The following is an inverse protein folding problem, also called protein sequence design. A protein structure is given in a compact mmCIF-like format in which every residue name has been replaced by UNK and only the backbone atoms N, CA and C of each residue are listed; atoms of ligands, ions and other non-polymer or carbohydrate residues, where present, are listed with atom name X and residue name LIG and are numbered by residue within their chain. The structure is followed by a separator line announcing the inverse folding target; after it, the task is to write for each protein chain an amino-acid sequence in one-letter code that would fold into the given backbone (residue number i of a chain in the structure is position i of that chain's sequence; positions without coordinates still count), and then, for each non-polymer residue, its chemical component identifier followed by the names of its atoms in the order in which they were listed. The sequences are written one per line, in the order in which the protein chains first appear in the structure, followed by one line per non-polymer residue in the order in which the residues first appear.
data_IF_063807479588
#
_entry.id   IF_063807479588
#
_cell.length_a   1.000
_cell.length_b   1.000
_cell.length_c   1.000
_cell.angle_alpha   90.00
_cell.angle_beta   90.00
_cell.angle_gamma   90.00
#
_symmetry.space_group_name_H-M   'P 1'
#
loop_
_entity.id
_entity.type
_entity.pdbx_description
1 polymer ?
#
# COMPACT_ATOMS: atom_id res chain seq x y z
N UNK A 1 -20.62 34.71 34.00
CA UNK A 1 -19.36 34.74 34.60
C UNK A 1 -18.73 33.05 34.71
N UNK A 2 -17.85 32.82 33.12
CA UNK A 2 -17.06 31.98 33.67
C UNK A 2 -15.58 31.83 34.80
N UNK A 3 -16.09 31.27 36.03
CA UNK A 3 -14.79 30.92 36.56
C UNK A 3 -13.69 30.76 36.24
N UNK A 4 -12.76 30.99 36.35
CA UNK A 4 -11.03 30.62 36.43
C UNK A 4 -11.23 28.98 36.24
N UNK A 5 -11.93 28.12 37.30
CA UNK A 5 -11.78 26.77 37.57
C UNK A 5 -12.71 25.94 36.39
N UNK A 6 -13.89 27.02 35.96
CA UNK A 6 -14.53 26.30 34.72
C UNK A 6 -13.72 26.11 33.40
N UNK A 7 -13.10 27.22 33.52
CA UNK A 7 -12.10 27.67 31.87
C UNK A 7 -11.04 26.18 31.99
N UNK A 8 -10.50 25.90 32.80
CA UNK A 8 -9.73 25.24 33.20
C UNK A 8 -10.03 23.74 33.21
N UNK A 9 -11.18 23.25 33.61
CA UNK A 9 -11.69 22.32 33.45
C UNK A 9 -12.23 21.94 31.68
N UNK A 10 -12.84 22.91 30.80
CA UNK A 10 -12.99 22.71 29.58
C UNK A 10 -11.73 22.66 29.21
N UNK A 11 -10.59 22.85 29.34
CA UNK A 11 -9.72 23.09 28.52
C UNK A 11 -8.61 21.53 28.77
N UNK A 12 -8.55 21.14 29.78
CA UNK A 12 -8.59 19.59 30.20
C UNK A 12 -9.27 18.47 29.96
N UNK A 13 -10.44 18.80 29.72
CA UNK A 13 -11.18 18.18 28.45
C UNK A 13 -11.10 17.81 27.25
N UNK A 14 -10.64 19.12 27.02
CA UNK A 14 -10.23 19.04 25.73
C UNK A 14 -8.90 18.38 24.92
N UNK A 15 -8.33 18.42 26.05
CA UNK A 15 -6.65 17.99 25.70
C UNK A 15 -6.68 16.29 25.83
N UNK A 16 -7.77 15.90 26.74
CA UNK A 16 -8.12 14.25 26.81
C UNK A 16 -8.60 13.85 25.34
N UNK A 17 -9.55 14.70 25.09
CA UNK A 17 -10.33 13.94 23.58
C UNK A 17 -9.42 14.26 22.38
N UNK A 18 -8.35 15.08 22.35
CA UNK A 18 -7.16 14.88 21.39
C UNK A 18 -6.62 13.62 21.48
N UNK A 19 -6.43 12.94 22.73
CA UNK A 19 -5.58 11.92 23.01
C UNK A 19 -6.13 10.23 22.25
N UNK A 20 -7.29 11.07 22.42
CA UNK A 20 -8.43 9.33 22.04
C UNK A 20 -8.90 9.21 20.65
N UNK A 21 -8.14 9.76 18.90
CA UNK A 21 -8.35 9.40 17.92
C UNK A 21 -7.05 8.60 17.89
N UNK A 22 -6.63 7.68 18.15
CA UNK A 22 -5.74 6.85 17.28
C UNK A 22 -6.08 5.29 17.43
N UNK A 23 -7.54 5.03 17.41
CA UNK A 23 -7.87 3.52 17.04
C UNK A 23 -7.37 3.27 15.46
N UNK A 24 -5.78 2.87 15.69
CA UNK A 24 -5.14 2.38 14.95
C UNK A 24 -6.14 1.07 14.73
N UNK A 25 -6.40 0.39 13.81
CA UNK A 25 -6.79 -1.38 13.44
C UNK A 25 -5.44 -1.82 13.52
N UNK A 26 -5.21 -2.80 14.69
CA UNK A 26 -3.93 -3.35 14.79
C UNK A 26 -4.15 -4.55 13.23
N UNK A 27 -3.47 -4.17 11.99
CA UNK A 27 -3.22 -5.39 11.13
C UNK A 27 -2.27 -6.53 12.03
N UNK A 28 -1.88 -7.45 10.81
CA UNK A 28 -1.12 -8.71 11.47
C UNK A 28 0.22 -7.59 12.20
N UNK A 29 0.53 -7.95 13.13
CA UNK A 29 1.95 -7.69 14.01
C UNK A 29 2.84 -7.39 13.04
N UNK A 30 2.96 -8.89 11.83
CA UNK A 30 3.89 -8.67 11.27
C UNK A 30 4.51 -7.92 10.00
N UNK A 31 3.08 -7.45 9.51
CA UNK A 31 2.76 -6.09 8.65
C UNK A 31 3.27 -5.05 9.33
N UNK A 32 2.98 -4.90 10.60
CA UNK A 32 3.25 -3.14 11.51
C UNK A 32 4.25 -3.49 11.32
N UNK A 33 5.23 -4.75 11.88
CA UNK A 33 6.91 -4.38 12.19
C UNK A 33 7.66 -4.28 10.88
N UNK A 34 7.09 -4.85 9.46
CA UNK A 34 7.68 -4.77 8.29
C UNK A 34 7.80 -2.85 7.51
N UNK A 35 6.28 -2.50 8.12
CA UNK A 35 6.01 -1.12 8.06
C UNK A 35 6.80 -0.04 8.35
N UNK A 36 7.24 -0.84 9.73
CA UNK A 36 8.32 0.04 10.71
C UNK A 36 9.76 0.31 10.58
N UNK A 37 9.73 -1.02 9.95
CA UNK A 37 11.18 -1.16 9.94
C UNK A 37 11.95 -0.64 8.21
N UNK A 38 10.55 -0.57 7.21
CA UNK A 38 10.75 0.30 5.82
C UNK A 38 10.56 1.59 6.21
N UNK A 39 10.34 2.16 7.26
CA UNK A 39 9.64 3.77 7.66
C UNK A 39 8.42 3.69 6.96
N UNK A 40 7.86 2.96 6.33
CA UNK A 40 6.63 3.29 5.30
C UNK A 40 5.15 3.57 6.20
N UNK A 41 5.11 4.32 5.16
CA UNK A 41 3.99 5.04 5.93
C UNK A 41 2.59 4.43 5.10
N UNK A 42 1.18 4.04 5.87
CA UNK A 42 -0.17 3.08 5.90
C UNK A 42 -0.84 3.69 5.25
N UNK A 43 -1.34 4.45 4.36
CA UNK A 43 -2.94 5.28 4.85
C UNK A 43 -4.37 3.97 4.69
N UNK A 44 -4.59 3.86 5.71
CA UNK A 44 -5.79 2.92 5.32
C UNK A 44 -7.47 3.30 4.81
N UNK A 45 -7.58 2.65 4.23
CA UNK A 45 -8.95 3.04 3.55
C UNK A 45 -9.88 2.98 4.24
N UNK A 46 -10.35 3.80 5.00
CA UNK A 46 -11.84 3.89 5.66
C UNK A 46 -13.22 4.21 4.90
N UNK A 47 -12.71 4.21 3.43
CA UNK A 47 -14.53 4.24 2.78
C UNK A 47 -14.47 2.90 2.56
N UNK A 48 -15.79 2.38 2.01
CA UNK A 48 -15.79 1.31 1.39
C UNK A 48 -15.55 0.02 2.37
N UNK A 49 -15.86 -0.05 3.28
CA UNK A 49 -16.08 -1.44 4.23
C UNK A 49 -15.15 -2.33 3.74
N UNK A 50 -13.86 -1.78 3.77
CA UNK A 50 -12.55 -3.39 3.39
C UNK A 50 -12.82 -3.87 4.48
N UNK A 51 -12.57 -5.38 4.48
CA UNK A 51 -12.18 -6.20 5.15
C UNK A 51 -10.80 -6.89 5.33
N UNK A 52 -10.28 -7.38 5.93
CA UNK A 52 -9.06 -7.87 6.23
C UNK A 52 -9.45 -9.49 5.25
N UNK A 53 -8.53 -9.84 4.31
CA UNK A 53 -8.57 -11.63 4.28
C UNK A 53 -7.52 -12.18 4.67
N UNK A 54 -7.83 -13.48 5.21
CA UNK A 54 -6.51 -14.53 5.40
C UNK A 54 -5.68 -14.74 4.22
N UNK A 55 -4.58 -14.72 4.79
CA UNK A 55 -3.54 -15.02 3.84
C UNK A 55 -3.31 -16.15 3.53
N UNK A 56 -3.30 -16.73 2.26
CA UNK A 56 -3.05 -18.32 1.80
C UNK A 56 -1.94 -18.60 1.36
N UNK A 57 -1.29 -19.81 1.98
CA UNK A 57 0.34 -20.46 1.78
C UNK A 57 0.33 -20.67 0.83
N UNK A 58 -0.67 -20.47 -0.47
CA UNK A 58 -0.50 -21.31 -1.64
C UNK A 58 -0.45 -19.71 -2.98
N UNK A 59 -0.15 -19.06 -2.29
CA UNK A 59 -0.70 -17.98 -3.18
C UNK A 59 0.58 -17.32 -4.29
N UNK A 60 0.36 -16.94 -4.94
CA UNK A 60 1.31 -16.66 -5.78
C UNK A 60 2.92 -16.02 -6.16
N UNK A 61 2.07 -15.24 -4.50
CA UNK A 61 3.77 -14.05 -4.02
C UNK A 61 3.02 -14.22 -2.19
N UNK A 62 4.16 -14.08 -1.51
CA UNK A 62 3.91 -13.70 -0.29
C UNK A 62 3.43 -12.22 0.05
N UNK A 63 2.13 -12.40 0.35
CA UNK A 63 1.53 -11.00 0.64
C UNK A 63 1.89 -10.88 2.62
N UNK A 64 1.42 -9.48 2.68
CA UNK A 64 1.94 -9.60 4.33
C UNK A 64 0.29 -8.89 4.54
N UNK A 65 -0.43 -8.18 4.24
CA UNK A 65 -2.03 -7.95 3.96
C UNK A 65 -2.36 -7.90 2.78
N UNK A 66 -3.89 -8.24 2.91
CA UNK A 66 -5.31 -8.47 1.67
C UNK A 66 -6.24 -7.76 2.41
N UNK A 67 -6.96 -6.73 1.95
CA UNK A 67 -7.68 -5.89 1.77
C UNK A 67 -8.75 -6.37 0.92
N UNK A 68 -10.15 -6.68 1.19
CA UNK A 68 -10.80 -6.60 0.02
C UNK A 68 -12.43 -5.79 0.53
N UNK A 69 -12.51 -5.07 -0.60
CA UNK A 69 -14.07 -4.39 -0.54
C UNK A 69 -15.27 -4.95 -1.74
N UNK A 70 -16.16 -5.75 -1.12
CA UNK A 70 -17.25 -6.16 -2.12
C UNK A 70 -18.12 -4.80 -2.77
N UNK A 71 -18.12 -4.04 -1.90
CA UNK A 71 -18.80 -2.10 -2.91
C UNK A 71 -17.96 -1.94 -3.93
N UNK A 72 -16.65 -2.22 -3.81
CA UNK A 72 -15.79 -1.27 -4.70
C UNK A 72 -15.60 -2.87 -5.63
N UNK A 73 -15.82 -3.97 -5.46
CA UNK A 73 -15.27 -4.89 -6.16
C UNK A 73 -13.80 -4.68 -6.50
N UNK A 74 -13.05 -4.54 -5.43
CA UNK A 74 -11.35 -4.38 -5.17
C UNK A 74 -10.88 -5.32 -4.27
N UNK A 75 -9.69 -5.86 -4.78
CA UNK A 75 -8.83 -6.83 -3.59
C UNK A 75 -7.69 -5.48 -3.75
N UNK A 76 -6.99 -5.74 -2.88
CA UNK A 76 -5.66 -5.09 -2.25
C UNK A 76 -5.13 -5.58 -1.57
N UNK A 77 -3.86 -5.88 -2.15
CA UNK A 77 -2.79 -7.21 -1.77
C UNK A 77 -1.31 -6.66 -1.80
N UNK A 78 -0.61 -5.97 -0.20
CA UNK A 78 0.49 -5.57 0.28
C UNK A 78 1.70 -6.69 0.26
N UNK A 79 2.94 -6.02 -0.38
CA UNK A 79 4.03 -6.82 -0.31
C UNK A 79 5.06 -5.77 0.23
N UNK A 80 5.47 -5.77 1.19
CA UNK A 80 6.90 -5.17 2.06
C UNK A 80 8.11 -6.03 2.48
N UNK A 81 8.69 -5.60 2.15
CA UNK A 81 10.72 -6.40 1.77
C UNK A 81 11.09 -5.19 2.30
N UNK A 82 12.15 -5.51 3.75
CA UNK A 82 13.02 -4.91 4.42
C UNK A 82 14.37 -5.01 3.66
N UNK A 83 15.27 -3.77 3.72
CA UNK A 83 15.98 -4.02 2.26
C UNK A 83 17.37 -5.12 3.70
N UNK A 84 17.62 -5.91 2.42
CA UNK A 84 18.46 -7.37 3.61
C UNK A 84 19.51 -7.22 2.71
N UNK A 85 20.82 -7.27 3.07
CA UNK A 85 21.85 -7.01 1.87
C UNK A 85 21.57 -6.85 0.41
N UNK A 86 22.53 -7.12 -0.48
CA UNK A 86 22.39 -6.95 -1.31
C UNK A 86 21.17 -7.37 -2.39
N UNK A 87 19.92 -6.28 -2.57
CA UNK A 87 18.82 -6.80 -3.44
C UNK A 87 18.89 -6.95 -5.05
N UNK A 88 18.07 -7.57 -5.62
CA UNK A 88 17.92 -7.61 -7.08
C UNK A 88 17.32 -6.42 -7.82
N UNK A 89 18.10 -5.85 -8.68
CA UNK A 89 17.57 -4.60 -9.40
C UNK A 89 16.63 -4.59 -9.91
N UNK A 90 15.22 -3.41 -8.98
CA UNK A 90 14.12 -2.85 -8.99
C UNK A 90 13.16 -3.23 -9.92
N UNK A 91 13.89 -2.73 -11.35
CA UNK A 91 13.33 -3.22 -12.35
C UNK A 91 12.87 -4.83 -12.58
N UNK A 92 13.39 -5.49 -12.46
CA UNK A 92 13.53 -7.08 -12.64
C UNK A 92 12.87 -7.54 -11.73
N UNK A 93 13.11 -7.10 -10.64
CA UNK A 93 12.05 -7.86 -9.48
C UNK A 93 10.48 -7.28 -9.74
N UNK A 94 10.33 -6.08 -10.05
CA UNK A 94 8.95 -5.75 -10.80
C UNK A 94 8.72 -6.43 -12.15
N UNK A 95 9.38 -6.72 -12.88
CA UNK A 95 8.96 -7.13 -13.95
C UNK A 95 8.43 -8.54 -13.54
N UNK A 96 9.62 -9.33 -12.99
CA UNK A 96 9.49 -11.10 -12.51
C UNK A 96 8.15 -10.96 -11.69
N UNK A 97 7.62 -10.01 -10.91
CA UNK A 97 6.43 -10.20 -10.40
C UNK A 97 5.15 -9.95 -11.35
N UNK A 98 5.24 -9.08 -11.78
CA UNK A 98 4.26 -8.82 -13.15
C UNK A 98 4.06 -10.13 -14.29
N UNK A 99 4.71 -10.25 -14.83
CA UNK A 99 5.01 -11.74 -15.22
C UNK A 99 4.43 -12.82 -14.78
N UNK A 100 4.76 -12.91 -13.19
CA UNK A 100 4.14 -14.03 -12.37
C UNK A 100 2.79 -14.45 -12.64
N UNK A 101 2.10 -12.91 -12.45
CA UNK A 101 0.65 -12.37 -12.54
C UNK A 101 -0.11 -12.32 -13.15
N UNK A 102 0.45 -11.93 -14.26
CA UNK A 102 -0.27 -11.75 -15.68
C UNK A 102 -0.58 -12.89 -16.45
N UNK A 103 -2.03 -12.77 -17.19
CA UNK A 103 -1.99 -13.89 -17.95
C UNK A 103 -1.23 -14.10 -18.89
N UNK A 104 -0.78 -15.43 -18.85
CA UNK A 104 0.05 -15.84 -20.60
C UNK A 104 -0.46 -16.07 -21.30
N UNK A 105 -1.23 -14.89 -22.45
CA UNK A 105 -1.74 -14.92 -23.26
C UNK A 105 -1.53 -13.90 -24.27
N UNK A 106 -0.68 -14.38 -25.42
CA UNK A 106 -0.32 -13.46 -27.00
C UNK A 106 -0.29 -12.18 -27.14
N UNK A 107 -2.27 -12.54 -26.85
CA UNK A 107 -3.40 -11.27 -27.28
C UNK A 107 -3.76 -10.18 -26.14
N UNK A 108 -2.93 -10.59 -25.43
CA UNK A 108 -2.98 -9.12 -24.21
C UNK A 108 -1.38 -8.73 -23.83
N UNK A 109 -1.31 -7.53 -23.94
CA UNK A 109 -0.94 -6.31 -23.99
C UNK A 109 -0.46 -5.72 -21.74
N UNK A 110 0.64 -6.40 -21.46
CA UNK A 110 1.19 -5.23 -20.25
C UNK A 110 1.61 -4.29 -20.45
N UNK A 111 0.69 -3.45 -19.70
CA UNK A 111 1.23 -1.66 -19.75
C UNK A 111 1.76 -1.16 -18.65
N UNK A 112 3.53 -0.97 -18.94
CA UNK A 112 4.05 -0.75 -17.93
C UNK A 112 4.13 0.95 -17.88
N UNK A 113 4.18 1.52 -17.02
CA UNK A 113 4.78 3.03 -16.30
C UNK A 113 5.80 3.25 -15.57
N UNK A 114 6.87 3.35 -15.30
CA UNK A 114 7.95 4.25 -14.89
C UNK A 114 7.70 5.44 -14.65
N UNK A 115 7.37 5.69 -13.06
CA UNK A 115 7.68 7.58 -12.80
C UNK A 115 9.12 7.63 -13.27
N UNK A 116 9.18 9.50 -13.37
CA UNK A 116 10.05 10.21 -13.44
C UNK A 116 10.69 10.04 -11.61
N UNK A 117 11.57 10.08 -11.31
CA UNK A 117 12.38 10.20 -10.14
C UNK A 117 12.53 11.39 -9.13
N UNK A 118 11.69 12.30 -9.60
CA UNK A 118 11.15 13.67 -9.17
C UNK A 118 10.16 13.45 -8.74
N UNK A 119 9.01 12.62 -9.65
CA UNK A 119 7.86 12.25 -9.71
C UNK A 119 7.32 11.23 -8.68
N UNK A 120 8.20 10.27 -8.31
CA UNK A 120 8.63 9.19 -7.63
C UNK A 120 8.76 9.29 -5.92
N UNK A 121 9.51 10.65 -5.85
CA UNK A 121 10.36 11.57 -4.36
C UNK A 121 8.72 11.91 -4.13
N UNK A 122 8.35 13.14 -4.85
CA UNK A 122 6.88 13.84 -4.35
C UNK A 122 5.96 13.26 -4.07
N UNK A 123 5.12 11.85 -4.94
CA UNK A 123 4.28 11.11 -4.51
C UNK A 123 4.55 10.09 -3.64
N UNK A 124 5.66 9.30 -3.29
CA UNK A 124 6.06 8.28 -2.50
C UNK A 124 6.86 8.15 -1.72
N UNK A 125 7.81 9.39 -1.37
CA UNK A 125 9.22 9.52 -1.10
C UNK A 125 10.06 8.51 -1.53
N UNK A 126 9.66 8.15 -2.61
CA UNK A 126 10.83 6.73 -3.06
C UNK A 126 11.91 7.77 -4.59
N UNK A 127 12.91 6.30 -4.69
CA UNK A 127 13.65 6.80 -5.01
C UNK A 127 13.66 5.89 -6.81
N UNK A 128 12.55 5.22 -6.47
CA UNK A 128 12.05 4.72 -7.74
C UNK A 128 10.72 4.40 -8.03
N UNK A 129 9.81 4.20 -8.39
CA UNK A 129 8.59 3.43 -8.38
C UNK A 129 7.79 3.75 -9.83
N UNK A 130 7.23 2.49 -10.21
CA UNK A 130 6.61 1.88 -11.20
C UNK A 130 5.10 1.36 -10.81
N UNK A 131 4.22 1.30 -12.07
CA UNK A 131 2.91 0.17 -12.17
C UNK A 131 3.46 -0.34 -13.60
N UNK A 132 2.11 -1.11 -13.43
CA UNK A 132 1.89 -1.93 -14.47
C UNK A 132 0.32 -2.47 -14.54
N UNK A 133 -0.47 -2.43 -15.53
CA UNK A 133 -1.43 -2.73 -15.57
C UNK A 133 -1.76 -4.56 -16.73
N UNK A 134 -2.74 -5.08 -16.25
CA UNK A 134 -2.54 -6.17 -16.72
C UNK A 134 -4.08 -7.24 -16.46
N UNK A 135 -3.94 -8.08 -17.52
CA UNK A 135 -5.15 -8.83 -17.04
C UNK A 135 -4.64 -10.13 -15.88
N UNK A 136 -4.79 -10.70 -14.86
CA UNK A 136 -4.50 -11.76 -14.05
C UNK A 136 -4.50 -13.21 -14.61
N UNK A 137 -4.02 -14.24 -14.32
CA UNK A 137 -4.37 -15.24 -14.00
C UNK A 137 -5.58 -16.15 -13.56
N UNK A 138 -6.37 -16.56 -14.05
CA UNK A 138 -7.55 -16.86 -13.82
C UNK A 138 -7.43 -17.66 -12.22
N UNK A 139 -6.67 -18.41 -11.96
CA UNK A 139 -6.16 -18.93 -10.85
C UNK A 139 -5.58 -18.33 -9.45
N UNK A 140 -5.43 -16.63 -9.82
CA UNK A 140 -5.02 -15.88 -8.94
C UNK A 140 -6.01 -14.52 -8.75
N UNK A 141 -7.60 -14.58 -9.33
CA UNK A 141 -8.52 -13.86 -9.20
C UNK A 141 -9.30 -14.30 -10.49
N UNK A 142 -10.69 -13.75 -9.99
CA UNK A 142 -11.55 -14.03 -10.36
C UNK A 142 -11.90 -12.58 -11.14
N UNK A 143 -11.69 -11.66 -10.68
CA UNK A 143 -11.01 -10.44 -11.45
C UNK A 143 -10.84 -10.16 -12.18
N UNK A 144 -11.28 -8.87 -13.63
CA UNK A 144 -10.69 -9.26 -14.61
C UNK A 144 -9.40 -8.35 -15.41
N UNK A 145 -9.13 -7.16 -14.35
CA UNK A 145 -8.25 -6.17 -14.19
C UNK A 145 -6.89 -6.42 -12.79
N UNK A 146 -6.01 -6.02 -13.05
CA UNK A 146 -4.96 -6.03 -12.13
C UNK A 146 -3.75 -4.99 -12.53
N UNK A 147 -3.72 -4.36 -11.63
CA UNK A 147 -2.16 -3.12 -11.03
C UNK A 147 -1.66 -3.44 -10.41
N UNK A 148 0.02 -3.39 -10.01
CA UNK A 148 1.05 -4.07 -9.31
C UNK A 148 1.48 -2.47 -9.72
N UNK A 149 1.43 -1.86 -8.51
CA UNK A 149 2.56 -0.88 -7.78
C UNK A 149 3.93 -1.41 -7.19
N UNK A 150 4.65 -1.06 -7.59
CA UNK A 150 5.99 -0.93 -6.65
C UNK A 150 6.87 0.20 -6.50
N UNK A 151 6.95 0.96 -5.27
CA UNK A 151 8.36 2.07 -4.82
C UNK A 151 9.63 1.16 -4.11
N UNK A 152 10.16 2.18 -4.55
CA UNK A 152 11.85 1.68 -3.87
C UNK A 152 12.32 2.14 -3.15
N UNK A 153 12.71 2.64 -2.50
CA UNK A 153 13.94 3.25 -1.14
C UNK A 153 15.00 2.86 -0.92
N UNK A 154 16.51 3.37 -1.25
CA UNK A 154 17.61 2.89 -1.27
C UNK A 154 17.85 1.96 0.36
N UNK A 155 17.49 2.89 1.38
CA UNK A 155 17.67 2.24 2.42
C UNK A 155 16.89 1.93 3.62
N UNK A 156 15.30 1.76 2.80
CA UNK A 156 14.41 0.98 3.26
C UNK A 156 14.12 -0.24 2.90
N UNK A 157 13.69 -0.57 1.60
CA UNK A 157 13.26 -1.54 0.83
C UNK A 157 12.80 -1.45 -0.49
N UNK A 158 11.59 -2.58 -0.64
CA UNK A 158 10.57 -2.66 -1.54
C UNK A 158 9.21 -2.29 -0.61
N UNK A 159 8.81 -1.89 -1.51
CA UNK A 159 7.24 -1.94 -1.28
C UNK A 159 6.12 -2.02 -2.57
N UNK A 160 5.17 -3.59 -2.30
CA UNK A 160 3.89 -3.44 -3.61
C UNK A 160 2.82 -3.67 -3.23
N UNK A 161 1.97 -2.88 -4.08
CA UNK A 161 0.33 -3.10 -4.07
C UNK A 161 0.10 -3.72 -5.17
N UNK A 162 -0.80 -4.94 -4.87
CA UNK A 162 -1.74 -5.18 -6.43
C UNK A 162 -3.06 -4.79 -5.69
N UNK A 163 -3.76 -4.12 -7.22
CA UNK A 163 -5.42 -4.02 -7.17
C UNK A 163 -5.59 -4.85 -7.98
N UNK A 164 -6.67 -5.62 -7.64
CA UNK A 164 -7.65 -6.37 -8.53
C UNK A 164 -9.00 -6.04 -8.56
N UNK A 165 -9.45 -5.93 -9.46
CA UNK A 165 -10.81 -5.31 -9.92
C UNK A 165 -11.39 -5.63 -11.09
N UNK A 166 -12.66 -5.44 -11.25
CA UNK A 166 -13.58 -5.60 -12.62
C UNK A 166 -14.19 -4.69 -13.48
N UNK A 167 -13.74 -3.17 -12.96
CA UNK A 167 -14.04 -2.01 -13.88
C UNK A 167 -13.48 -1.01 -13.35
N UNK A 168 -12.57 -0.07 -14.26
CA UNK A 168 -11.84 1.29 -13.47
C UNK A 168 -13.02 2.44 -12.84
N UNK A 169 -12.96 2.35 -12.03
CA UNK A 169 -14.08 2.97 -11.67
C UNK A 169 -13.09 4.49 -10.98
N UNK A 170 -11.99 4.51 -11.35
CA UNK A 170 -10.94 5.49 -10.33
C UNK A 170 -10.35 4.77 -8.87
N UNK A 171 -11.08 4.16 -7.95
CA UNK A 171 -10.72 4.22 -6.85
C UNK A 171 -9.35 3.10 -6.80
N UNK A 172 -9.20 2.62 -7.98
CA UNK A 172 -8.07 1.85 -8.31
C UNK A 172 -6.60 2.96 -8.28
N UNK A 173 -7.10 4.14 -8.95
CA UNK A 173 -6.07 5.07 -8.66
C UNK A 173 -5.97 5.80 -7.35
N UNK A 174 -7.06 5.92 -6.98
CA UNK A 174 -6.60 6.68 -5.27
C UNK A 174 -5.83 5.78 -4.25
N UNK A 175 -6.01 4.16 -4.55
CA UNK A 175 -5.70 3.54 -3.58
C UNK A 175 -4.26 3.33 -3.65
N UNK A 176 -3.76 3.22 -5.05
CA UNK A 176 -2.47 3.66 -5.65
C UNK A 176 -1.31 3.73 -4.23
N UNK A 177 -1.74 5.26 -4.27
CA UNK A 177 -1.15 6.32 -3.05
C UNK A 177 -1.45 5.32 -1.58
N UNK A 178 -1.70 4.63 -1.40
CA UNK A 178 -1.96 4.24 -0.04
C UNK A 178 -0.64 3.51 0.55
N UNK A 179 0.47 3.53 -0.58
CA UNK A 179 1.83 3.69 0.13
C UNK A 179 2.47 4.23 0.26
N UNK A 180 3.83 5.16 0.95
CA UNK A 180 4.40 5.84 0.81
C UNK A 180 5.91 5.79 1.88
N UNK A 181 7.13 5.93 1.26
CA UNK A 181 7.86 6.35 2.14
C UNK A 181 7.40 7.14 3.67
N UNK A 182 8.01 7.62 4.63
CA UNK A 182 8.12 8.34 5.22
C UNK A 182 9.37 9.30 4.76
N UNK A 183 9.07 10.87 4.38
CA UNK A 183 9.89 11.95 4.43
C UNK A 183 10.98 11.84 4.90
N UNK A 184 12.06 12.48 4.73
CA UNK A 184 13.23 12.17 5.70
C UNK A 184 12.39 12.54 6.97
N UNK A 185 12.56 12.24 8.13
CA UNK A 185 12.74 13.08 9.27
C UNK A 185 13.97 13.89 9.09
N UNK A 186 14.22 15.16 8.90
CA UNK A 186 14.65 16.36 9.72
C UNK A 186 15.56 15.88 10.85
N UNK A 187 16.42 15.51 10.73
CA UNK A 187 17.61 15.34 12.05
C UNK A 187 17.87 16.67 12.67
N UNK A 188 17.16 16.99 13.44
CA UNK A 188 16.88 17.53 14.65
C UNK A 188 18.35 17.48 15.37
#
# INVERSE_FOLDING_TARGET
MITLRDALLILSLNLVMYTWSHAQIHYTHQFTKKLKRTQLQFVEPVEGMYRIQMLRKDDFLKYDLVLASEDYQLDMRYIVEPKAGKMTPMHLTFLSRTSTLALNDEHFDIKVHVYHPNLANSLFHADWAAYADFIPKRSLTDKHFGRLLSIYKADCGVASILLLFNEHKGEEDRRMYSLSFSGAAVSD
#
